data_IF_547632577617
#
_entry.id   IF_547632577617
#
_cell.length_a   1.000
_cell.length_b   1.000
_cell.length_c   1.000
_cell.angle_alpha   90.00
_cell.angle_beta   90.00
_cell.angle_gamma   90.00
#
_symmetry.space_group_name_H-M   'P 1'
#
loop_
_entity.id
_entity.type
_entity.pdbx_description
1 polymer ?
#
# COMPACT_ATOMS: atom_id res chain seq x y z
N UNK A 1 8.48 -6.25 19.64
CA UNK A 1 9.34 -5.06 19.42
C UNK A 1 8.07 -4.27 18.83
N UNK A 2 7.68 -3.03 19.74
CA UNK A 2 6.39 -2.58 18.79
C UNK A 2 6.84 -1.91 17.73
N UNK A 3 6.78 -1.69 16.40
CA UNK A 3 7.13 -1.18 15.10
C UNK A 3 5.96 0.44 15.13
N UNK A 4 6.71 1.15 15.54
CA UNK A 4 5.76 2.48 15.15
C UNK A 4 6.26 3.39 13.84
N UNK A 5 4.91 4.34 14.02
CA UNK A 5 4.90 4.88 12.51
C UNK A 5 6.11 5.44 11.98
N UNK A 6 6.67 5.84 12.90
CA UNK A 6 7.94 6.82 12.43
C UNK A 6 9.24 5.85 11.79
N UNK A 7 9.28 4.74 12.27
CA UNK A 7 9.88 3.99 11.51
C UNK A 7 9.95 3.27 9.96
N UNK A 8 8.24 3.38 10.04
CA UNK A 8 8.03 3.45 8.35
C UNK A 8 8.05 4.64 7.72
N UNK A 9 8.13 5.89 8.13
CA UNK A 9 8.23 6.90 7.68
C UNK A 9 10.16 7.35 7.60
N UNK A 10 10.89 6.56 8.55
CA UNK A 10 12.81 6.47 7.83
C UNK A 10 13.01 5.48 6.96
N UNK A 11 12.34 4.74 6.69
CA UNK A 11 12.27 3.60 5.64
C UNK A 11 11.69 4.00 4.22
N UNK A 12 10.73 5.01 4.01
CA UNK A 12 10.10 5.43 3.16
C UNK A 12 10.99 6.44 2.97
N UNK A 13 11.72 7.57 3.60
CA UNK A 13 12.80 8.47 3.48
C UNK A 13 14.04 7.31 2.81
N UNK A 14 14.41 6.23 2.83
CA UNK A 14 15.86 5.33 2.67
C UNK A 14 16.23 5.10 3.83
N UNK A 15 16.50 6.06 4.76
CA UNK A 15 16.82 6.06 5.99
C UNK A 15 17.06 4.40 6.32
N UNK A 16 17.98 4.47 7.41
CA UNK A 16 18.27 3.13 8.44
C UNK A 16 17.17 3.05 9.65
N UNK A 17 16.46 2.06 9.53
CA UNK A 17 15.37 2.53 11.21
C UNK A 17 16.07 1.55 12.32
N UNK A 18 17.10 1.05 11.96
CA UNK A 18 17.49 0.16 13.03
C UNK A 18 16.97 -1.01 13.40
N UNK A 19 16.03 -1.47 12.81
CA UNK A 19 15.01 -2.16 12.88
C UNK A 19 14.75 -3.13 11.63
N UNK A 20 14.56 -4.48 12.17
CA UNK A 20 14.70 -5.64 10.97
C UNK A 20 13.05 -6.05 10.87
N UNK A 21 12.53 -5.27 9.89
CA UNK A 21 11.40 -5.39 9.30
C UNK A 21 10.96 -6.65 8.28
N UNK A 22 12.10 -7.42 8.23
CA UNK A 22 11.99 -8.67 7.58
C UNK A 22 13.19 -9.12 7.21
N UNK A 23 13.23 -10.43 6.28
CA UNK A 23 14.27 -11.41 6.57
C UNK A 23 15.24 -10.70 5.97
N UNK A 24 15.75 -9.64 5.17
CA UNK A 24 16.44 -8.62 4.27
C UNK A 24 16.50 -7.38 4.44
N UNK A 25 17.70 -6.38 4.83
CA UNK A 25 17.67 -5.14 4.96
C UNK A 25 17.41 -4.54 3.45
N UNK A 26 16.64 -4.66 2.67
CA UNK A 26 16.48 -4.03 1.51
C UNK A 26 15.92 -2.78 2.12
N UNK A 27 16.60 -1.26 1.78
CA UNK A 27 16.19 -0.13 1.68
C UNK A 27 14.77 -0.09 0.85
N UNK A 28 13.21 0.39 1.73
CA UNK A 28 12.50 0.63 1.12
C UNK A 28 12.06 2.42 0.36
N UNK A 29 13.51 2.30 -0.07
CA UNK A 29 12.99 4.09 -0.44
C UNK A 29 12.07 4.16 -1.73
N UNK A 30 10.95 4.84 -1.61
CA UNK A 30 9.91 5.37 -2.45
C UNK A 30 10.55 6.39 -3.43
N UNK A 31 10.60 6.04 -4.76
CA UNK A 31 10.56 7.01 -5.44
C UNK A 31 9.26 8.30 -4.81
N UNK A 32 9.40 9.20 -5.72
CA UNK A 32 8.84 10.80 -5.70
C UNK A 32 7.08 10.01 -6.15
N UNK A 33 7.19 9.49 -7.00
CA UNK A 33 6.00 9.06 -7.77
C UNK A 33 5.12 7.63 -6.85
N UNK A 34 6.06 7.06 -5.77
CA UNK A 34 5.31 6.24 -4.96
C UNK A 34 4.86 6.89 -3.53
N UNK A 35 5.90 7.49 -3.26
CA UNK A 35 5.75 8.51 -2.32
C UNK A 35 4.17 9.54 -2.41
N UNK A 36 3.93 9.91 -3.77
CA UNK A 36 2.68 10.35 -3.67
C UNK A 36 1.32 9.60 -3.44
N UNK A 37 1.63 8.15 -4.20
CA UNK A 37 0.81 7.89 -4.10
C UNK A 37 0.45 6.99 -2.11
N UNK A 38 1.81 6.68 -2.01
CA UNK A 38 1.85 6.59 -0.31
C UNK A 38 0.77 7.75 0.35
N UNK A 39 1.31 8.82 0.14
CA UNK A 39 0.29 9.84 0.72
C UNK A 39 -1.01 9.92 0.60
N UNK A 40 -1.46 9.67 -0.41
CA UNK A 40 -2.46 9.74 -1.20
C UNK A 40 -3.43 8.51 -0.48
N UNK A 41 -2.78 7.14 -0.48
CA UNK A 41 -3.35 5.75 0.30
C UNK A 41 -3.44 6.25 1.84
N UNK A 42 -2.77 7.23 3.05
CA UNK A 42 -2.32 7.27 4.45
C UNK A 42 -3.67 8.09 4.27
N UNK A 43 -3.97 9.03 3.40
CA UNK A 43 -5.68 10.25 3.47
C UNK A 43 -6.41 9.13 3.32
N UNK A 44 -6.68 8.60 2.35
CA UNK A 44 -7.93 7.55 1.41
C UNK A 44 -7.85 6.35 2.75
N UNK A 45 -7.16 5.88 3.23
CA UNK A 45 -6.90 4.46 4.14
C UNK A 45 -6.83 3.06 3.30
N UNK A 46 -7.12 3.40 2.18
CA UNK A 46 -6.70 1.96 0.90
C UNK A 46 -5.47 2.45 0.07
N UNK A 47 -4.75 1.81 -0.63
CA UNK A 47 -3.74 2.15 -1.78
C UNK A 47 -4.26 1.68 -2.69
N UNK A 48 -4.05 2.56 -3.65
CA UNK A 48 -4.40 2.27 -5.19
C UNK A 48 -2.60 2.49 -5.79
N UNK A 49 -3.03 1.07 -6.59
CA UNK A 49 -1.67 0.69 -7.12
C UNK A 49 -2.02 0.33 -9.17
N UNK A 50 -1.26 -0.29 -9.85
CA UNK A 50 -1.45 -1.00 -11.35
C UNK A 50 -0.34 -1.97 -10.95
N UNK A 51 -0.61 -3.05 -11.80
CA UNK A 51 0.59 -4.42 -11.49
C UNK A 51 1.80 -3.49 -12.44
N UNK A 52 2.20 -2.65 -12.50
CA UNK A 52 3.47 -2.48 -13.21
C UNK A 52 4.04 -1.23 -11.75
N UNK A 53 3.93 -1.21 -10.80
CA UNK A 53 3.91 -0.57 -9.55
C UNK A 53 4.64 -1.66 -8.34
N UNK A 54 6.15 -0.82 -7.63
CA UNK A 54 7.10 -2.07 -7.48
C UNK A 54 6.32 -2.39 -6.27
N UNK A 55 6.54 -3.53 -5.75
CA UNK A 55 6.56 -4.34 -4.53
C UNK A 55 7.03 -3.65 -3.28
N UNK A 56 8.18 -2.75 -3.18
CA UNK A 56 8.32 -2.08 -2.22
C UNK A 56 7.18 -1.16 -1.38
N UNK A 57 6.20 -0.57 -2.69
CA UNK A 57 5.37 0.18 -2.20
C UNK A 57 4.31 -0.43 -1.31
N UNK A 58 3.72 -1.90 -1.63
CA UNK A 58 3.24 -2.64 -1.20
C UNK A 58 3.32 -3.61 0.29
N UNK A 59 4.53 -3.34 0.44
CA UNK A 59 5.12 -3.73 1.66
C UNK A 59 5.01 -2.70 2.61
N UNK A 60 5.69 -1.74 2.20
CA UNK A 60 5.49 -0.37 2.65
C UNK A 60 3.68 -0.46 3.83
N UNK A 61 3.30 -0.36 2.25
CA UNK A 61 1.60 0.05 3.04
C UNK A 61 1.44 -1.23 4.07
N UNK A 62 1.19 -2.33 3.92
CA UNK A 62 1.36 -3.25 4.98
C UNK A 62 1.80 -3.09 6.34
N UNK A 63 2.81 -2.70 6.10
CA UNK A 63 3.46 -2.20 7.62
C UNK A 63 2.22 -1.34 8.07
N UNK A 64 2.58 -0.24 7.39
CA UNK A 64 1.27 1.03 7.56
C UNK A 64 0.10 0.33 8.67
N UNK A 65 -0.23 -0.15 7.55
CA UNK A 65 -1.82 -1.21 8.10
C UNK A 65 -1.88 -1.90 9.27
N UNK A 66 -0.77 -2.66 9.57
CA UNK A 66 -0.54 -3.88 11.02
C UNK A 66 -0.06 -2.78 12.22
N UNK A 67 0.57 -1.26 12.11
CA UNK A 67 0.95 -0.64 13.00
C UNK A 67 -0.51 0.21 13.34
N UNK A 68 -1.05 0.80 12.05
CA UNK A 68 -2.19 1.57 12.76
C UNK A 68 -3.42 0.61 12.89
N UNK A 69 -3.53 -0.87 12.93
CA UNK A 69 -4.74 -1.84 12.90
C UNK A 69 -5.40 -1.28 11.96
N UNK A 70 -5.23 -1.53 10.76
CA UNK A 70 -6.00 -1.11 9.74
C UNK A 70 -6.52 -2.59 8.60
N UNK A 71 -7.45 -2.02 8.15
CA UNK A 71 -7.17 -3.73 7.41
C UNK A 71 -6.71 -3.33 5.68
N UNK A 72 -5.81 -4.44 5.16
CA UNK A 72 -4.45 -4.12 4.23
C UNK A 72 -5.78 -3.95 3.17
N UNK A 73 -6.36 -2.48 2.56
CA UNK A 73 -7.21 -2.37 1.54
C UNK A 73 -6.09 -1.96 0.42
N UNK A 74 -6.51 -2.85 -1.02
CA UNK A 74 -6.02 -2.24 -1.88
C UNK A 74 -6.62 -2.00 -3.08
N UNK A 75 -6.37 -1.36 -4.12
CA UNK A 75 -7.36 -1.60 -5.62
C UNK A 75 -5.86 -1.51 -6.51
N UNK A 76 -5.85 -2.60 -7.39
CA UNK A 76 -5.27 -3.16 -8.53
C UNK A 76 -6.01 -2.87 -9.55
N UNK A 77 -5.57 -1.54 -10.36
CA UNK A 77 -5.90 -1.51 -11.92
C UNK A 77 -5.37 -1.87 -12.92
N UNK A 78 -6.26 -2.48 -13.51
CA UNK A 78 -5.28 -2.82 -14.75
C UNK A 78 -6.11 -1.74 -16.22
N UNK A 79 -5.07 -1.17 -16.27
CA UNK A 79 -5.16 -0.13 -17.73
C UNK A 79 -5.72 -0.71 -19.16
N UNK A 80 -5.17 -1.92 -19.36
CA UNK A 80 -5.24 -2.31 -20.54
C UNK A 80 -6.67 -2.85 -20.50
N UNK A 81 -6.95 -3.97 -19.77
CA UNK A 81 -8.68 -4.30 -19.71
C UNK A 81 -9.38 -3.12 -18.86
N UNK A 82 -9.23 -2.12 -18.38
CA UNK A 82 -10.23 -0.84 -17.87
C UNK A 82 -10.93 -1.55 -16.64
N UNK A 83 -10.16 -2.71 -15.55
CA UNK A 83 -11.16 -3.32 -14.79
C UNK A 83 -10.19 -3.30 -13.40
N UNK A 84 -10.50 -3.27 -12.26
CA UNK A 84 -9.72 -3.03 -11.27
C UNK A 84 -9.82 -4.48 -10.42
N UNK A 85 -9.35 -4.73 -8.99
CA UNK A 85 -9.55 -5.61 -8.07
C UNK A 85 -9.25 -4.99 -7.01
N UNK A 86 -10.13 -5.40 -6.32
CA UNK A 86 -9.84 -5.24 -4.38
C UNK A 86 -9.75 -5.96 -3.85
N UNK A 87 -8.62 -5.76 -3.40
CA UNK A 87 -7.55 -6.84 -2.10
C UNK A 87 -7.74 -6.53 -0.84
N UNK A 88 -8.39 -6.94 -0.10
CA UNK A 88 -8.50 -7.14 1.14
C UNK A 88 -7.54 -8.38 2.01
N UNK A 89 -6.29 -7.67 2.52
CA UNK A 89 -5.70 -8.50 3.47
C UNK A 89 -4.84 -9.36 2.51
N UNK A 90 -4.25 -9.16 1.13
CA UNK A 90 -4.04 -9.82 -0.05
C UNK A 90 -4.99 -10.87 -0.34
N UNK A 91 -6.42 -10.76 0.06
CA UNK A 91 -7.56 -12.24 -1.04
C UNK A 91 -8.10 -10.93 -1.54
N UNK A 92 -8.46 -11.23 -3.07
CA UNK A 92 -9.06 -10.94 -3.93
C UNK A 92 -10.70 -10.74 -3.23
N UNK A 93 -11.44 -9.57 -3.17
CA UNK A 93 -13.15 -9.68 -2.65
C UNK A 93 -13.50 -9.29 -3.52
N UNK A 94 -13.29 -9.07 -4.41
CA UNK A 94 -14.30 -8.56 -6.27
C UNK A 94 -13.38 -7.77 -7.15
N UNK A 95 -14.09 -7.93 -8.23
CA UNK A 95 -13.49 -7.29 -9.28
C UNK A 95 -14.26 -6.63 -10.35
N UNK A 96 -14.01 -5.90 -10.95
CA UNK A 96 -14.82 -5.24 -12.08
C UNK A 96 -14.50 -3.94 -12.74
N UNK A 97 -15.04 -2.88 -12.98
CA UNK A 97 -14.70 -1.62 -14.19
C UNK A 97 -13.93 -0.71 -13.30
N UNK A 98 -13.18 -0.20 -13.42
CA UNK A 98 -12.45 0.84 -12.60
C UNK A 98 -13.05 1.48 -11.39
N UNK A 99 -13.85 2.27 -12.28
CA UNK A 99 -14.76 3.38 -11.92
C UNK A 99 -15.71 2.74 -10.89
N UNK A 100 -16.92 1.54 -11.03
CA UNK A 100 -17.57 1.09 -9.91
C UNK A 100 -16.20 0.73 -8.87
N UNK A 101 -15.26 0.09 -8.88
CA UNK A 101 -14.71 -0.65 -7.96
C UNK A 101 -13.60 1.10 -7.14
N UNK A 102 -13.58 1.94 -7.76
CA UNK A 102 -12.90 3.24 -6.69
C UNK A 102 -14.19 3.62 -6.17
N UNK A 103 -15.22 3.78 -6.10
CA UNK A 103 -16.46 4.14 -5.93
C UNK A 103 -16.72 3.18 -4.43
N UNK A 104 -16.70 1.79 -4.87
CA UNK A 104 -16.88 0.74 -3.94
C UNK A 104 -15.87 0.29 -2.55
N UNK A 105 -14.68 0.65 -3.08
CA UNK A 105 -13.49 0.37 -2.04
C UNK A 105 -13.85 1.84 -0.86
N UNK A 106 -14.16 2.72 -1.20
CA UNK A 106 -14.49 3.40 -0.14
C UNK A 106 -15.44 3.24 0.98
N UNK A 107 -16.54 1.99 0.54
CA UNK A 107 -17.21 1.43 1.57
C UNK A 107 -16.42 0.78 2.77
N UNK A 108 -15.32 0.14 2.11
CA UNK A 108 -14.62 -0.87 2.69
C UNK A 108 -13.71 0.06 4.25
N UNK A 109 -13.77 1.37 3.94
CA UNK A 109 -12.88 2.35 4.87
C UNK A 109 -13.57 2.21 5.73
#
# INVERSE_FOLDING_TARGET
>A
MKIKLEHIDQLVRGNKSGINLGSRGVPHHLHTFEKMKYDRALKNKFLEITQKDRINLINVWSKVCQVKNWDNLMLIKNSETGNAEILKDGFPIKSGEIKVMKQLIKSYV
#
